data_IF_119442609003
#
_entry.id   IF_119442609003
#
_cell.length_a   1.000
_cell.length_b   1.000
_cell.length_c   1.000
_cell.angle_alpha   90.00
_cell.angle_beta   90.00
_cell.angle_gamma   90.00
#
_symmetry.space_group_name_H-M   'P 1'
#
loop_
_entity.id
_entity.type
_entity.pdbx_description
1 polymer ?
#
# COMPACT_ATOMS: atom_id res chain seq x y z
N UNK A 1 -3.62 -25.98 26.80
CA UNK A 1 -4.61 -26.00 26.08
C UNK A 1 -4.03 -26.83 24.96
N UNK A 2 -4.59 -28.19 24.66
CA UNK A 2 -4.34 -29.62 24.03
C UNK A 2 -4.00 -29.09 22.46
N UNK A 3 -2.88 -29.32 22.20
CA UNK A 3 -2.89 -29.01 20.13
C UNK A 3 -3.52 -29.83 19.81
N UNK A 4 -4.18 -29.19 18.39
CA UNK A 4 -5.01 -30.28 17.54
C UNK A 4 -3.98 -30.88 16.33
N UNK A 5 -4.24 -32.21 16.48
CA UNK A 5 -3.76 -33.33 16.02
C UNK A 5 -3.98 -33.39 13.93
N UNK A 6 -3.20 -33.32 13.22
CA UNK A 6 -3.18 -33.89 11.86
C UNK A 6 -4.27 -33.99 11.28
N UNK A 7 -5.24 -34.60 11.89
CA UNK A 7 -6.75 -35.82 11.26
C UNK A 7 -7.50 -34.19 11.71
N UNK A 8 -7.26 -33.52 12.60
CA UNK A 8 -8.63 -32.81 12.85
C UNK A 8 -8.38 -31.58 11.95
N UNK A 9 -7.55 -30.88 11.36
CA UNK A 9 -6.96 -30.32 10.39
C UNK A 9 -7.57 -30.77 9.14
N UNK A 10 -7.65 -32.27 8.39
CA UNK A 10 -7.59 -33.08 7.66
C UNK A 10 -9.40 -32.66 7.88
N UNK A 11 -9.94 -32.59 8.68
CA UNK A 11 -11.64 -32.56 8.67
C UNK A 11 -11.98 -31.03 8.87
N UNK A 12 -11.16 -30.23 9.35
CA UNK A 12 -11.64 -28.83 8.69
C UNK A 12 -11.12 -28.61 7.34
N UNK A 13 -10.24 -28.72 6.76
CA UNK A 13 -9.92 -28.66 5.54
C UNK A 13 -11.33 -29.84 4.26
N UNK A 14 -11.98 -30.68 4.62
CA UNK A 14 -13.14 -30.81 4.26
C UNK A 14 -13.95 -30.88 4.41
N UNK A 15 -14.52 -29.44 5.68
CA UNK A 15 -15.04 -29.06 5.95
C UNK A 15 -16.32 -29.77 6.94
N UNK A 16 -15.42 -30.75 7.26
CA UNK A 16 -16.69 -31.83 8.56
C UNK A 16 -16.34 -31.61 9.67
N UNK A 17 -15.83 -30.23 10.26
CA UNK A 17 -16.29 -29.91 11.58
C UNK A 17 -17.90 -29.07 11.80
N UNK A 18 -18.25 -28.77 13.06
CA UNK A 18 -19.14 -28.60 13.12
C UNK A 18 -18.80 -26.78 12.69
N UNK A 19 -19.33 -25.71 12.50
CA UNK A 19 -19.17 -23.58 12.64
C UNK A 19 -18.44 -24.02 14.07
N UNK A 20 -19.18 -24.34 15.08
CA UNK A 20 -18.49 -23.84 16.29
C UNK A 20 -17.02 -24.74 16.86
N UNK A 21 -16.88 -25.73 16.51
CA UNK A 21 -15.39 -26.45 16.29
C UNK A 21 -14.46 -25.43 15.37
N UNK A 22 -14.81 -25.33 13.92
CA UNK A 22 -14.28 -24.48 13.04
C UNK A 22 -13.89 -22.86 13.76
N UNK A 23 -14.18 -22.06 14.45
CA UNK A 23 -14.38 -21.54 15.04
C UNK A 23 -12.66 -21.26 16.47
N UNK A 24 -13.53 -22.71 16.89
CA UNK A 24 -12.37 -22.59 18.24
C UNK A 24 -10.99 -22.93 17.44
N UNK A 25 -11.05 -23.62 16.68
CA UNK A 25 -10.13 -24.05 15.54
C UNK A 25 -9.03 -22.76 14.95
N UNK A 26 -9.89 -21.83 14.67
CA UNK A 26 -9.53 -20.47 13.88
C UNK A 26 -8.72 -19.41 14.82
N UNK A 27 -9.55 -19.73 16.34
CA UNK A 27 -9.22 -19.10 17.62
C UNK A 27 -7.76 -19.40 18.13
N UNK A 28 -7.62 -20.28 17.85
CA UNK A 28 -6.38 -21.64 18.54
C UNK A 28 -5.06 -21.06 17.50
N UNK A 29 -5.42 -21.49 16.11
CA UNK A 29 -4.62 -20.99 14.95
C UNK A 29 -3.78 -19.42 14.84
N UNK A 30 -4.63 -18.57 15.61
CA UNK A 30 -4.25 -16.96 15.82
C UNK A 30 -2.76 -17.30 17.11
N UNK A 31 -3.02 -17.85 18.08
CA UNK A 31 -2.02 -18.08 18.97
C UNK A 31 -1.10 -18.72 19.49
N UNK A 32 -0.94 -20.26 18.56
CA UNK A 32 0.10 -21.49 18.10
C UNK A 32 0.51 -21.99 16.72
N UNK A 33 1.64 -21.24 17.10
CA UNK A 33 2.49 -21.69 16.16
C UNK A 33 2.57 -22.91 15.46
N UNK A 34 3.06 -23.87 16.24
CA UNK A 34 3.03 -25.54 16.12
C UNK A 34 1.47 -25.89 15.75
N UNK A 35 0.70 -25.57 15.80
CA UNK A 35 -1.01 -25.72 14.97
C UNK A 35 -0.98 -24.92 13.93
N UNK A 36 -0.36 -24.10 13.74
CA UNK A 36 -0.09 -23.46 12.21
C UNK A 36 0.30 -23.65 11.39
N UNK A 37 1.85 -24.58 12.24
CA UNK A 37 2.89 -25.36 11.14
C UNK A 37 2.29 -26.65 10.40
N UNK A 38 1.45 -27.49 11.75
CA UNK A 38 0.85 -28.58 10.85
C UNK A 38 -0.53 -28.24 10.19
N UNK A 39 -1.09 -27.72 10.08
CA UNK A 39 -1.96 -26.84 9.16
C UNK A 39 -1.35 -26.55 7.93
N UNK A 40 -0.72 -25.52 7.95
CA UNK A 40 0.24 -25.43 6.53
C UNK A 40 0.67 -26.68 5.74
N UNK A 41 1.51 -27.60 6.62
CA UNK A 41 2.01 -28.80 6.13
C UNK A 41 0.63 -29.49 5.39
N UNK A 42 -0.55 -29.29 6.37
CA UNK A 42 -1.95 -30.46 5.39
C UNK A 42 -1.90 -29.86 4.23
N UNK A 43 -2.11 -28.62 4.29
CA UNK A 43 -2.95 -27.65 3.09
C UNK A 43 -1.25 -27.76 1.76
N UNK A 44 0.04 -27.98 2.63
CA UNK A 44 1.37 -27.99 1.25
C UNK A 44 1.16 -29.35 0.65
N UNK A 45 0.69 -30.16 1.34
CA UNK A 45 0.61 -31.41 0.93
C UNK A 45 -0.67 -31.65 0.16
N UNK A 46 -1.40 -31.01 -0.45
CA UNK A 46 -2.15 -31.08 -1.25
C UNK A 46 -1.80 -30.38 -2.76
N UNK A 47 -0.98 -31.12 -3.11
CA UNK A 47 -0.61 -30.94 -4.53
C UNK A 47 -1.38 -30.42 -5.77
N UNK A 48 -2.68 -31.02 -5.13
CA UNK A 48 -3.90 -30.66 -6.33
C UNK A 48 -4.43 -29.30 -6.48
N UNK A 49 -4.20 -28.05 -6.08
CA UNK A 49 -4.03 -27.19 -6.62
C UNK A 49 -3.57 -26.26 -7.51
N UNK A 50 -2.35 -27.02 -8.30
CA UNK A 50 -1.70 -26.91 -9.48
C UNK A 50 -2.96 -26.87 -10.83
N UNK A 51 -4.28 -26.88 -10.35
CA UNK A 51 -5.09 -26.32 -11.21
C UNK A 51 -4.05 -25.39 -12.42
N UNK A 52 -3.54 -25.76 -13.74
CA UNK A 52 -3.06 -24.96 -14.42
C UNK A 52 -4.28 -24.01 -15.19
N UNK A 53 -4.40 -22.65 -14.70
CA UNK A 53 -4.92 -21.72 -15.26
C UNK A 53 -4.39 -21.32 -16.24
N UNK A 54 -5.32 -21.32 -17.37
CA UNK A 54 -5.31 -21.72 -18.35
C UNK A 54 -4.67 -19.94 -18.67
N UNK A 55 -3.69 -19.42 -19.54
CA UNK A 55 -3.11 -17.77 -19.41
C UNK A 55 -4.56 -17.05 -20.00
N UNK A 56 -5.81 -17.53 -20.44
CA UNK A 56 -6.96 -17.16 -21.49
C UNK A 56 -7.85 -17.08 -20.08
N UNK A 57 -7.63 -17.33 -19.17
CA UNK A 57 -8.80 -17.70 -18.10
C UNK A 57 -9.26 -16.22 -17.61
N UNK A 58 -7.92 -15.27 -17.20
CA UNK A 58 -8.21 -13.89 -16.96
C UNK A 58 -8.80 -13.40 -18.05
N UNK A 59 -8.82 -13.99 -19.38
CA UNK A 59 -9.31 -12.88 -20.64
C UNK A 59 -10.78 -13.57 -20.55
N UNK A 60 -10.76 -14.65 -20.33
CA UNK A 60 -12.19 -15.15 -20.24
C UNK A 60 -13.21 -14.64 -19.16
N UNK A 61 -12.70 -14.59 -17.99
CA UNK A 61 -13.24 -13.99 -16.80
C UNK A 61 -13.83 -12.15 -16.86
N UNK A 62 -12.87 -11.77 -16.94
CA UNK A 62 -12.70 -10.49 -17.82
C UNK A 62 -13.94 -10.19 -18.56
N UNK A 63 -14.09 -10.72 -19.66
CA UNK A 63 -14.79 -10.76 -20.37
C UNK A 63 -16.40 -11.36 -20.59
N UNK A 64 -16.43 -11.87 -19.21
CA UNK A 64 -17.75 -12.14 -18.89
C UNK A 64 -18.42 -11.66 -17.48
N UNK A 65 -17.35 -11.01 -16.92
CA UNK A 65 -18.18 -10.57 -15.48
C UNK A 65 -18.13 -8.85 -16.10
N UNK A 66 -17.37 -8.61 -17.42
CA UNK A 66 -17.37 -6.76 -17.56
C UNK A 66 -18.00 -6.84 -18.86
N UNK A 67 -18.80 -7.90 -19.61
CA UNK A 67 -19.02 -8.78 -20.82
C UNK A 67 -20.01 -7.98 -21.42
N UNK A 68 -20.46 -6.44 -20.88
CA UNK A 68 -21.64 -5.69 -21.56
C UNK A 68 -21.07 -4.23 -21.86
N UNK A 69 -19.92 -4.07 -21.62
CA UNK A 69 -19.56 -1.77 -21.68
C UNK A 69 -18.14 -2.28 -22.77
N UNK A 70 -17.30 -3.33 -22.90
CA UNK A 70 -16.27 -3.39 -23.83
C UNK A 70 -16.32 -3.69 -25.53
N UNK A 71 -17.94 -3.87 -26.15
CA UNK A 71 -18.06 -3.71 -27.26
C UNK A 71 -18.65 -2.43 -28.19
N UNK A 72 -17.76 -1.55 -28.44
CA UNK A 72 -18.01 -0.15 -29.48
C UNK A 72 -17.24 0.90 -27.94
N UNK A 73 -15.84 0.91 -28.21
CA UNK A 73 -14.89 2.01 -28.04
C UNK A 73 -14.94 2.36 -29.41
N UNK A 74 -16.32 3.13 -30.25
CA UNK A 74 -16.23 4.17 -31.54
C UNK A 74 -15.18 5.42 -31.35
N UNK A 75 -14.10 5.39 -31.74
CA UNK A 75 -13.64 6.34 -32.63
C UNK A 75 -13.70 7.73 -32.23
N UNK A 76 -14.13 8.18 -30.75
CA UNK A 76 -14.58 9.34 -30.09
C UNK A 76 -13.77 10.15 -29.27
N UNK A 77 -12.80 9.42 -28.95
CA UNK A 77 -12.38 9.85 -27.84
C UNK A 77 -11.12 11.00 -28.34
N UNK A 78 -10.78 11.00 -29.61
CA UNK A 78 -9.71 12.16 -30.15
C UNK A 78 -10.15 13.54 -30.20
N UNK A 79 -11.14 13.77 -30.53
CA UNK A 79 -12.05 15.01 -30.60
C UNK A 79 -11.91 15.69 -29.16
N UNK A 80 -12.22 15.07 -27.99
CA UNK A 80 -12.29 15.66 -26.78
C UNK A 80 -10.89 16.38 -25.81
N UNK A 81 -9.64 15.57 -26.01
CA UNK A 81 -8.43 15.49 -26.12
C UNK A 81 -7.81 17.03 -26.84
N UNK A 82 -8.29 17.10 -28.30
CA UNK A 82 -7.80 18.42 -28.78
C UNK A 82 -8.63 19.53 -28.35
N UNK A 83 -9.75 19.88 -27.92
CA UNK A 83 -10.90 20.94 -27.40
C UNK A 83 -10.10 21.27 -26.13
N UNK A 84 -9.61 20.46 -25.17
CA UNK A 84 -9.06 20.76 -23.88
C UNK A 84 -8.00 20.74 -24.01
N UNK A 85 -6.95 20.30 -24.68
CA UNK A 85 -5.67 21.07 -25.29
C UNK A 85 -5.45 22.42 -25.93
N UNK A 86 -6.48 23.02 -26.78
CA UNK A 86 -6.57 24.23 -27.40
C UNK A 86 -7.08 25.48 -26.24
N UNK A 87 -7.98 24.73 -25.68
CA UNK A 87 -8.94 25.70 -24.37
C UNK A 87 -7.48 26.13 -23.24
N UNK A 88 -7.12 25.01 -23.01
CA UNK A 88 -5.57 25.31 -22.22
C UNK A 88 -4.36 26.09 -22.74
N UNK A 89 -4.41 26.05 -23.85
CA UNK A 89 -3.01 26.73 -24.63
C UNK A 89 -3.71 28.33 -25.27
N UNK A 90 -4.82 28.47 -25.41
CA UNK A 90 -5.50 29.60 -25.76
C UNK A 90 -5.68 30.75 -24.20
N UNK A 91 -5.98 29.82 -23.33
CA UNK A 91 -5.68 30.55 -21.76
C UNK A 91 -4.03 30.93 -21.54
N UNK A 92 -3.42 30.41 -21.83
CA UNK A 92 -2.04 30.98 -21.52
C UNK A 92 -1.48 32.14 -22.63
N UNK A 93 -1.83 31.28 -23.88
CA UNK A 93 -1.80 33.03 -24.63
C UNK A 93 -1.92 33.75 -24.30
N UNK A 94 -3.37 34.21 -24.25
CA UNK A 94 -4.05 34.95 -23.70
C UNK A 94 -3.98 35.82 -22.49
N UNK A 95 -2.85 34.75 -21.31
CA UNK A 95 -2.46 35.23 -19.83
C UNK A 95 -1.36 35.79 -20.27
N UNK A 96 -0.18 35.21 -21.56
CA UNK A 96 0.88 35.98 -21.60
C UNK A 96 0.66 36.90 -22.45
N UNK A 97 0.05 37.52 -23.37
CA UNK A 97 -0.31 38.68 -24.61
C UNK A 97 -0.90 39.66 -23.31
N UNK A 98 -1.69 39.08 -22.32
CA UNK A 98 -2.30 40.63 -21.31
C UNK A 98 -1.09 40.66 -20.47
N UNK A 99 -0.02 40.34 -20.29
CA UNK A 99 1.09 40.40 -19.43
C UNK A 99 0.61 40.47 -17.54
N UNK A 100 -0.25 39.29 -18.02
CA UNK A 100 -0.61 38.72 -16.32
C UNK A 100 0.62 38.27 -15.58
N UNK A 101 1.49 37.90 -16.39
CA UNK A 101 2.74 37.29 -15.62
C UNK A 101 3.71 38.44 -15.49
N UNK A 102 3.75 39.79 -15.65
CA UNK A 102 4.53 40.68 -15.49
C UNK A 102 3.85 41.30 -13.97
N UNK A 103 3.28 41.18 -13.56
CA UNK A 103 2.42 41.27 -12.35
C UNK A 103 3.07 40.25 -11.40
N UNK A 104 2.86 38.85 -11.53
CA UNK A 104 3.56 38.14 -10.90
C UNK A 104 5.42 38.25 -10.71
N UNK A 105 5.79 38.55 -12.07
CA UNK A 105 7.27 38.67 -12.15
C UNK A 105 7.50 40.04 -10.68
N UNK A 106 6.86 40.96 -11.02
CA UNK A 106 7.28 42.26 -10.17
C UNK A 106 7.05 41.30 -8.83
N UNK A 107 5.93 41.18 -8.02
CA UNK A 107 5.86 40.74 -7.08
C UNK A 107 6.38 39.11 -5.86
N UNK A 108 7.49 38.25 -7.39
CA UNK A 108 8.19 37.34 -7.10
C UNK A 108 9.34 37.51 -5.62
N UNK A 109 10.16 38.58 -6.39
CA UNK A 109 11.20 38.61 -5.34
C UNK A 109 10.89 38.50 -3.87
N UNK A 110 9.72 39.54 -3.44
CA UNK A 110 9.59 39.09 -1.83
C UNK A 110 8.48 37.81 -1.35
N UNK A 111 8.04 37.28 -2.58
CA UNK A 111 7.74 36.01 -1.64
C UNK A 111 8.71 34.85 -1.93
N UNK A 112 9.68 34.80 -2.78
CA UNK A 112 10.87 33.52 -3.08
C UNK A 112 11.65 34.18 -1.50
N UNK A 113 11.79 35.51 -1.64
CA UNK A 113 12.44 36.00 -0.01
C UNK A 113 12.31 35.04 1.31
N UNK A 114 10.10 35.25 1.52
CA UNK A 114 9.93 34.78 2.13
C UNK A 114 9.76 33.37 2.47
N UNK A 115 9.81 32.56 1.24
CA UNK A 115 9.53 30.97 1.15
C UNK A 115 11.52 30.58 1.39
N UNK A 116 12.64 31.47 1.13
CA UNK A 116 13.52 31.12 1.83
C UNK A 116 14.28 31.07 2.86
N UNK A 117 13.20 32.26 3.75
CA UNK A 117 13.82 32.44 5.00
C UNK A 117 13.15 31.42 5.70
N UNK A 118 11.77 31.17 5.59
CA UNK A 118 11.28 29.78 5.95
C UNK A 118 12.10 28.61 5.99
N UNK A 119 12.69 28.03 4.46
CA UNK A 119 13.30 26.86 4.43
C UNK A 119 14.45 27.27 5.55
N UNK A 120 15.36 28.05 5.20
CA UNK A 120 16.53 28.67 6.59
C UNK A 120 16.13 28.31 7.71
N UNK A 121 14.92 28.61 8.16
CA UNK A 121 14.59 28.07 9.42
C UNK A 121 14.15 26.45 9.91
N UNK A 122 13.76 26.27 8.98
CA UNK A 122 14.23 24.58 8.96
C UNK A 122 14.88 24.43 9.56
N UNK A 123 15.76 24.40 8.54
CA UNK A 123 17.37 23.75 8.53
C UNK A 123 17.47 23.88 9.44
N UNK A 124 17.87 25.40 10.24
CA UNK A 124 18.37 25.20 11.96
C UNK A 124 17.91 24.49 12.49
N UNK A 125 16.23 24.58 12.66
CA UNK A 125 15.66 23.22 13.76
C UNK A 125 15.98 22.02 13.65
N UNK A 126 16.35 21.61 11.89
CA UNK A 126 16.05 20.21 11.90
C UNK A 126 17.75 19.52 12.19
N UNK A 127 18.73 21.39 11.92
CA UNK A 127 20.03 20.50 12.61
C UNK A 127 20.43 20.62 13.90
N UNK A 128 19.42 21.23 14.55
CA UNK A 128 19.88 21.18 16.29
C UNK A 128 19.33 20.27 16.92
N UNK A 129 19.81 19.13 16.85
CA UNK A 129 19.87 18.08 17.97
C UNK A 129 19.54 16.87 17.79
N UNK A 130 18.51 16.61 16.90
CA UNK A 130 17.10 15.26 16.83
C UNK A 130 18.17 13.90 16.51
N UNK A 131 19.25 14.21 16.07
CA UNK A 131 20.39 12.97 15.57
C UNK A 131 20.84 12.38 17.14
N UNK A 132 21.39 13.58 17.71
CA UNK A 132 22.19 13.20 19.02
C UNK A 132 21.20 12.61 19.94
N UNK A 133 19.86 13.38 20.00
CA UNK A 133 18.70 13.04 20.97
C UNK A 133 18.46 11.21 20.58
N UNK A 134 18.07 11.20 19.37
CA UNK A 134 18.06 9.47 19.06
C UNK A 134 18.71 9.11 19.12
N UNK A 135 20.40 8.99 19.18
CA UNK A 135 21.27 8.39 18.96
C UNK A 135 21.55 7.99 20.99
N UNK A 136 21.11 9.49 21.68
CA UNK A 136 21.81 8.83 22.85
C UNK A 136 20.21 8.12 23.55
N UNK A 137 19.25 8.22 22.92
CA UNK A 137 17.72 7.47 23.09
C UNK A 137 18.16 5.74 22.69
N UNK A 138 19.07 6.16 21.83
CA UNK A 138 19.73 4.24 21.46
C UNK A 138 20.23 3.62 22.41
N UNK A 139 21.32 4.38 22.68
CA UNK A 139 21.97 3.84 23.59
C UNK A 139 21.86 3.37 24.93
N UNK A 140 20.64 4.21 25.97
CA UNK A 140 20.42 4.44 27.32
C UNK A 140 19.68 2.85 27.15
N UNK A 141 18.82 2.56 26.20
CA UNK A 141 17.75 1.37 25.23
C UNK A 141 18.93 -0.36 25.40
N UNK A 142 20.07 0.21 24.95
CA UNK A 142 20.79 -0.54 24.79
C UNK A 142 21.55 -1.19 26.39
N UNK A 143 21.83 0.20 27.15
CA UNK A 143 22.53 -0.54 28.39
C UNK A 143 21.68 -0.83 29.17
N UNK A 144 20.24 -0.13 28.95
CA UNK A 144 18.76 -1.40 30.18
C UNK A 144 18.83 -2.83 29.88
N UNK A 145 19.18 -2.57 28.26
CA UNK A 145 18.37 -4.20 28.20
C UNK A 145 20.25 -4.97 28.65
N UNK A 146 20.97 -4.78 28.15
CA UNK A 146 22.26 -5.21 29.37
C UNK A 146 22.14 -5.70 30.65
N UNK A 147 21.58 -4.59 31.46
CA UNK A 147 21.59 -4.57 32.65
C UNK A 147 20.21 -5.75 33.58
N UNK A 148 19.50 -5.54 32.54
CA UNK A 148 18.56 -7.29 32.93
C UNK A 148 18.66 -8.03 32.41
N UNK A 149 19.64 -8.51 31.77
CA UNK A 149 20.21 -9.78 31.04
C UNK A 149 21.72 -9.99 32.00
N UNK A 150 21.74 -9.00 33.08
CA UNK A 150 22.79 -9.76 33.53
C UNK A 150 21.92 -10.10 35.68
N UNK A 151 21.25 -9.76 35.71
CA UNK A 151 20.12 -10.31 36.84
C UNK A 151 19.56 -11.07 36.71
#
# INVERSE_FOLDING_TARGET
MEHYQQQHWRDYTLNLNSDEERQNMEEHLLVCDSCLEIYLEELSSRDDYQQDISPEFTDIVIKKAIGSKYENVKKYERKKFLRNYTIAAGLTLALMASGAFDLIGSGMPKIMSSFVYSTKKIETTASNGWSTRLMNSTLDIIDNINDKLKE
#
